data_IF_272626998016
#
_entry.id   IF_272626998016
#
_cell.length_a   1.000
_cell.length_b   1.000
_cell.length_c   1.000
_cell.angle_alpha   90.00
_cell.angle_beta   90.00
_cell.angle_gamma   90.00
#
_symmetry.space_group_name_H-M   'P 1'
#
loop_
_entity.id
_entity.type
_entity.pdbx_description
1 polymer ?
#
# COMPACT_ATOMS: atom_id res chain seq x y z
N UNK A 1 -4.75 -23.42 -22.20
CA UNK A 1 -3.66 -22.53 -21.36
C UNK A 1 -2.82 -22.25 -22.39
N UNK A 2 -2.41 -23.02 -23.40
CA UNK A 2 -1.27 -22.46 -24.37
C UNK A 2 -2.34 -20.79 -24.80
N UNK A 3 -3.39 -21.24 -25.77
CA UNK A 3 -4.34 -20.32 -25.87
C UNK A 3 -4.29 -18.71 -24.98
N UNK A 4 -4.80 -19.53 -23.77
CA UNK A 4 -5.07 -17.62 -23.06
C UNK A 4 -3.45 -17.06 -23.15
N UNK A 5 -2.17 -18.17 -22.96
CA UNK A 5 -1.06 -17.77 -23.00
C UNK A 5 -0.49 -17.03 -23.85
N UNK A 6 -0.72 -17.52 -25.66
CA UNK A 6 -1.15 -16.68 -27.00
C UNK A 6 -1.60 -15.22 -26.68
N UNK A 7 -2.89 -15.39 -26.43
CA UNK A 7 -3.88 -14.38 -25.88
C UNK A 7 -3.09 -13.25 -25.32
N UNK A 8 -2.29 -13.29 -24.14
CA UNK A 8 -2.18 -12.29 -22.98
C UNK A 8 -0.83 -12.05 -23.86
N UNK A 9 0.03 -12.67 -24.73
CA UNK A 9 0.59 -11.75 -25.19
C UNK A 9 0.46 -10.77 -26.51
N UNK A 10 -0.51 -11.44 -26.83
CA UNK A 10 -1.25 -10.68 -28.21
C UNK A 10 -2.05 -9.59 -28.04
N UNK A 11 -2.58 -9.25 -26.75
CA UNK A 11 -3.03 -7.68 -26.03
C UNK A 11 -2.26 -7.44 -25.43
N UNK A 12 -1.73 -7.90 -24.85
CA UNK A 12 -0.63 -6.89 -24.04
C UNK A 12 -0.70 -6.04 -23.33
N UNK A 13 -1.87 -6.54 -22.38
CA UNK A 13 -2.02 -5.36 -21.39
C UNK A 13 -1.10 -5.02 -20.48
N UNK A 14 -1.26 -3.52 -20.20
CA UNK A 14 -0.48 -2.90 -18.84
C UNK A 14 -0.96 -3.53 -17.64
N UNK A 15 -1.88 -3.47 -17.17
CA UNK A 15 -2.46 -3.94 -15.98
C UNK A 15 -3.41 -5.45 -16.16
N UNK A 16 -3.26 -6.08 -15.19
CA UNK A 16 -4.18 -7.30 -14.46
C UNK A 16 -4.66 -6.89 -13.39
N UNK A 17 -6.01 -7.23 -13.60
CA UNK A 17 -7.28 -6.77 -12.63
C UNK A 17 -7.77 -7.96 -12.84
N UNK A 18 -8.10 -8.16 -11.48
CA UNK A 18 -9.23 -8.93 -10.57
C UNK A 18 -9.40 -9.01 -9.13
N UNK A 19 -9.80 -10.13 -9.12
CA UNK A 19 -10.76 -10.49 -7.54
C UNK A 19 -9.87 -11.29 -6.59
N UNK A 20 -8.82 -11.30 -5.72
CA UNK A 20 -8.20 -12.31 -4.93
C UNK A 20 -7.60 -13.56 -6.05
N UNK A 21 -6.71 -12.16 -7.72
CA UNK A 21 -6.14 -13.23 -8.33
C UNK A 21 -4.55 -13.42 -7.71
N UNK A 22 -4.03 -12.74 -6.60
CA UNK A 22 -2.70 -13.00 -6.14
C UNK A 22 -2.59 -14.19 -6.02
N UNK A 23 -3.52 -15.00 -5.08
CA UNK A 23 -3.61 -15.80 -3.95
C UNK A 23 -4.19 -16.83 -4.55
N UNK A 24 -5.13 -16.85 -5.37
CA UNK A 24 -6.08 -17.83 -5.76
C UNK A 24 -5.53 -18.25 -7.77
N UNK A 25 -5.73 -17.29 -8.25
CA UNK A 25 -6.06 -17.74 -9.82
C UNK A 25 -4.81 -17.63 -10.52
N UNK A 26 -4.02 -16.84 -10.19
CA UNK A 26 -2.40 -16.84 -10.87
C UNK A 26 -1.77 -18.08 -10.30
N UNK A 27 -1.97 -18.30 -8.71
CA UNK A 27 -1.22 -19.59 -8.46
C UNK A 27 -1.35 -20.86 -8.97
N UNK A 28 -2.91 -21.20 -9.31
CA UNK A 28 -3.56 -22.17 -9.95
C UNK A 28 -3.07 -22.24 -11.09
N UNK A 29 -3.49 -21.11 -11.84
CA UNK A 29 -3.35 -21.70 -13.47
C UNK A 29 -1.84 -21.74 -13.57
N UNK A 30 -0.71 -21.54 -12.83
CA UNK A 30 0.60 -21.46 -12.68
C UNK A 30 0.93 -23.32 -12.67
N UNK A 31 0.38 -23.35 -11.32
CA UNK A 31 0.55 -24.69 -11.11
C UNK A 31 -0.37 -26.03 -11.91
N UNK A 32 -1.26 -25.43 -12.26
CA UNK A 32 -1.53 -26.34 -13.22
C UNK A 32 -1.30 -26.54 -14.51
N UNK A 33 -0.53 -25.40 -15.13
CA UNK A 33 0.28 -25.43 -16.35
C UNK A 33 1.81 -26.50 -16.35
N UNK A 34 2.40 -26.18 -14.69
CA UNK A 34 3.42 -27.33 -14.59
C UNK A 34 2.59 -28.37 -14.40
N UNK A 35 1.48 -29.16 -14.09
CA UNK A 35 1.11 -30.85 -13.71
C UNK A 35 0.81 -31.13 -15.20
N UNK A 36 0.33 -30.15 -16.29
CA UNK A 36 0.05 -30.14 -17.50
C UNK A 36 1.16 -30.37 -18.72
N UNK A 37 2.72 -30.19 -18.07
CA UNK A 37 3.44 -29.71 -18.90
C UNK A 37 3.56 -28.78 -19.63
N UNK A 38 2.93 -27.61 -19.36
CA UNK A 38 2.54 -26.53 -20.62
C UNK A 38 3.82 -25.44 -20.22
N UNK A 39 5.09 -25.86 -21.04
CA UNK A 39 6.56 -25.47 -20.57
C UNK A 39 6.54 -23.53 -20.68
N UNK A 40 5.49 -23.27 -21.40
CA UNK A 40 5.50 -21.70 -22.17
C UNK A 40 4.58 -21.05 -21.84
N UNK A 41 4.11 -21.44 -20.82
CA UNK A 41 2.37 -20.62 -19.87
C UNK A 41 3.38 -19.66 -19.42
N UNK A 42 4.27 -19.93 -18.49
CA UNK A 42 4.59 -19.19 -16.95
C UNK A 42 5.69 -17.84 -17.98
N UNK A 43 5.40 -17.39 -18.98
CA UNK A 43 5.77 -16.44 -19.85
C UNK A 43 4.86 -15.28 -20.15
N UNK A 44 4.17 -14.22 -18.94
CA UNK A 44 3.60 -13.41 -18.83
C UNK A 44 3.71 -12.23 -19.00
N UNK A 45 5.51 -12.04 -18.97
CA UNK A 45 6.01 -10.66 -18.71
C UNK A 45 6.32 -9.73 -19.97
N UNK A 46 6.72 -8.55 -20.08
CA UNK A 46 7.45 -8.21 -21.32
C UNK A 46 8.69 -8.29 -21.74
N UNK A 47 9.61 -8.93 -20.27
CA UNK A 47 10.72 -9.34 -20.58
C UNK A 47 10.86 -10.77 -21.36
N UNK A 48 11.47 -11.07 -22.16
CA UNK A 48 11.73 -11.99 -23.36
C UNK A 48 12.52 -12.89 -22.20
N UNK A 49 12.35 -14.01 -22.02
CA UNK A 49 13.14 -15.61 -21.26
C UNK A 49 12.74 -15.49 -20.23
N UNK A 50 12.19 -14.63 -19.56
CA UNK A 50 11.90 -14.26 -17.60
C UNK A 50 10.41 -15.18 -17.49
N UNK A 51 10.62 -16.16 -16.56
CA UNK A 51 10.00 -16.79 -16.08
C UNK A 51 8.97 -16.15 -14.85
N UNK A 52 7.47 -16.33 -14.83
CA UNK A 52 6.89 -15.86 -13.73
C UNK A 52 7.85 -16.76 -12.26
N UNK A 53 7.79 -15.90 -10.95
CA UNK A 53 7.87 -16.36 -9.92
C UNK A 53 6.86 -16.21 -8.91
N UNK A 54 6.65 -17.08 -8.42
CA UNK A 54 5.54 -17.12 -7.15
C UNK A 54 6.42 -17.29 -5.74
N UNK A 55 6.29 -16.48 -4.82
CA UNK A 55 7.05 -16.50 -3.32
C UNK A 55 5.98 -16.19 -2.43
N UNK A 56 6.11 -16.87 -1.08
CA UNK A 56 5.27 -17.19 -0.26
C UNK A 56 5.50 -16.17 0.73
N UNK A 57 5.26 -15.37 1.14
CA UNK A 57 5.31 -14.06 2.14
C UNK A 57 4.38 -13.80 3.25
N UNK A 58 5.36 -13.77 4.14
CA UNK A 58 4.42 -12.95 5.76
C UNK A 58 4.54 -11.66 5.38
N UNK A 59 3.59 -11.25 5.79
CA UNK A 59 3.11 -9.97 6.58
C UNK A 59 2.78 -9.59 7.72
N UNK A 60 3.62 -9.14 8.50
CA UNK A 60 3.27 -9.02 10.08
C UNK A 60 3.33 -7.38 10.43
N UNK A 61 2.47 -6.92 11.06
CA UNK A 61 1.79 -5.84 11.30
C UNK A 61 1.36 -5.34 12.95
N UNK A 62 1.81 -4.81 13.38
CA UNK A 62 1.03 -4.90 14.92
C UNK A 62 -0.39 -3.89 14.71
N UNK A 63 -1.14 -3.38 13.74
CA UNK A 63 -2.00 -2.85 13.70
C UNK A 63 -3.21 -3.87 12.54
N UNK A 64 -2.73 -4.56 11.55
CA UNK A 64 -3.11 -5.52 10.60
C UNK A 64 -3.04 -7.42 10.77
N UNK A 65 -1.96 -7.89 12.00
CA UNK A 65 -1.81 -8.71 12.60
C UNK A 65 -0.57 -9.34 11.45
N UNK A 66 -0.84 -11.14 11.29
CA UNK A 66 0.35 -11.65 10.82
C UNK A 66 -0.65 -12.09 9.21
N UNK A 67 -0.65 -11.84 7.95
CA UNK A 67 -1.10 -12.37 6.90
C UNK A 67 -0.24 -13.52 6.01
N UNK A 68 -0.33 -14.45 5.72
CA UNK A 68 0.25 -15.30 5.10
C UNK A 68 -0.18 -14.39 3.43
N UNK A 69 0.22 -14.04 2.43
CA UNK A 69 0.23 -13.94 1.10
C UNK A 69 0.88 -14.52 0.17
N UNK A 70 0.92 -14.35 -1.50
CA UNK A 70 1.74 -14.92 -2.42
C UNK A 70 2.28 -13.45 -3.31
N UNK A 71 3.05 -13.61 -3.50
CA UNK A 71 4.27 -12.35 -4.14
C UNK A 71 4.65 -13.18 -5.55
N UNK A 72 3.90 -12.75 -6.71
CA UNK A 72 3.94 -12.78 -7.98
C UNK A 72 4.55 -11.92 -8.97
N UNK A 73 5.75 -12.33 -9.14
CA UNK A 73 6.46 -10.93 -10.29
C UNK A 73 5.87 -11.04 -11.45
N UNK A 74 4.98 -10.66 -12.63
CA UNK A 74 4.80 -10.54 -13.85
C UNK A 74 5.56 -9.15 -14.13
N UNK A 75 7.02 -9.37 -14.65
CA UNK A 75 7.87 -8.20 -15.17
C UNK A 75 7.37 -7.26 -16.44
N UNK A 76 6.79 -6.20 -16.18
CA UNK A 76 6.73 -4.77 -17.05
C UNK A 76 5.01 -5.14 -17.20
N UNK A 77 4.63 -5.43 -16.06
CA UNK A 77 2.79 -5.37 -15.99
C UNK A 77 2.34 -5.21 -14.79
N UNK A 78 1.47 -4.35 -14.10
CA UNK A 78 1.02 -4.19 -12.88
C UNK A 78 -0.22 -5.32 -12.62
N UNK A 79 -0.35 -5.60 -11.33
CA UNK A 79 -1.38 -6.84 -10.70
C UNK A 79 -1.92 -5.69 -10.00
N UNK A 80 -3.55 -5.91 -10.51
CA UNK A 80 -4.18 -5.62 -9.32
C UNK A 80 -5.54 -5.80 -8.92
N UNK A 81 -4.59 -6.34 -7.36
CA UNK A 81 -5.89 -7.24 -7.08
C UNK A 81 -6.89 -6.23 -6.05
N UNK A 82 -8.20 -6.40 -6.79
CA UNK A 82 -9.23 -5.51 -5.98
C UNK A 82 -9.46 -5.95 -4.65
N UNK A 83 -9.31 -7.12 -4.14
CA UNK A 83 -9.46 -7.63 -2.65
C UNK A 83 -8.44 -6.90 -1.65
N UNK A 84 -7.04 -6.90 -2.07
CA UNK A 84 -6.36 -6.60 -1.34
C UNK A 84 -6.00 -5.05 -1.39
N UNK A 85 -6.68 -4.27 -2.22
CA UNK A 85 -6.91 -2.54 -2.22
C UNK A 85 -8.04 -2.40 -1.28
N UNK A 86 -9.24 -3.58 -1.12
CA UNK A 86 -10.65 -2.83 -0.94
C UNK A 86 -10.13 -3.33 0.71
N UNK A 87 -9.94 -4.21 1.14
CA UNK A 87 -9.37 -4.87 2.62
C UNK A 87 -8.46 -3.43 2.79
N UNK A 88 -7.47 -2.59 2.04
CA UNK A 88 -6.62 -1.65 2.66
C UNK A 88 -7.64 -0.61 3.13
N UNK A 89 -8.26 -0.17 2.68
CA UNK A 89 -8.53 1.09 2.22
C UNK A 89 -10.72 1.21 3.08
N UNK A 90 -10.79 0.02 2.94
CA UNK A 90 -12.68 -0.04 3.89
C UNK A 90 -12.57 -1.38 4.49
N UNK A 91 -13.05 -0.91 5.96
CA UNK A 91 -13.74 -1.71 6.97
C UNK A 91 -14.97 -2.56 6.74
N UNK A 92 -15.03 -3.57 6.34
CA UNK A 92 -16.60 -4.33 5.83
C UNK A 92 -16.46 -5.39 6.45
N UNK A 93 -17.50 -5.81 6.71
CA UNK A 93 -17.80 -7.14 7.55
C UNK A 93 -17.98 -8.73 6.85
N UNK A 94 -17.40 -8.43 5.28
CA UNK A 94 -17.16 -9.72 4.19
C UNK A 94 -16.69 -8.60 3.38
N UNK A 95 -16.08 -9.51 3.02
CA UNK A 95 -14.79 -9.08 2.17
C UNK A 95 -15.03 -10.00 0.38
N UNK A 96 -15.80 -10.82 0.54
CA UNK A 96 -16.47 -11.75 -0.74
C UNK A 96 -16.83 -10.97 -2.02
N UNK A 97 -16.40 -11.51 -3.21
CA UNK A 97 -16.82 -10.72 -3.99
C UNK A 97 -18.04 -9.73 -3.86
N UNK A 98 -19.36 -11.30 -4.42
CA UNK A 98 -20.36 -10.73 -4.02
C UNK A 98 -20.99 -9.28 -2.49
N UNK A 99 -20.26 -9.54 -2.02
CA UNK A 99 -20.89 -8.94 -0.55
C UNK A 99 -20.34 -7.27 -1.09
N UNK A 100 -19.05 -7.54 -1.04
CA UNK A 100 -18.17 -6.00 -1.91
C UNK A 100 -19.02 -5.37 -3.02
N UNK A 101 -19.63 -6.59 -3.94
CA UNK A 101 -20.25 -5.69 -4.89
C UNK A 101 -21.90 -5.06 -5.05
N UNK A 102 -22.37 -5.66 -3.74
CA UNK A 102 -23.48 -5.12 -3.02
C UNK A 102 -23.75 -3.84 -2.55
N UNK A 103 -22.39 -3.80 -1.83
CA UNK A 103 -22.07 -2.77 -1.18
C UNK A 103 -22.03 -1.84 -1.90
N UNK A 104 -21.06 -1.41 -3.00
CA UNK A 104 -20.12 -0.30 -3.69
C UNK A 104 -21.51 -0.02 -4.94
N UNK A 105 -21.61 -1.14 -5.47
CA UNK A 105 -22.73 -1.44 -6.78
C UNK A 105 -23.77 -1.56 -6.56
N UNK A 106 -24.46 -1.99 -5.77
CA UNK A 106 -25.97 -2.25 -5.93
C UNK A 106 -25.81 -3.76 -6.21
N UNK A 107 -25.25 -4.46 -6.77
CA UNK A 107 -24.97 -5.24 -7.74
C UNK A 107 -25.36 -6.31 -7.12
N UNK A 108 -25.59 -7.83 -7.19
CA UNK A 108 -24.97 -9.25 -7.32
C UNK A 108 -24.98 -10.08 -8.18
N UNK A 109 -24.26 -11.06 -7.52
CA UNK A 109 -23.91 -12.20 -9.02
C UNK A 109 -24.91 -12.94 -8.34
N UNK A 110 -25.28 -14.11 -9.25
CA UNK A 110 -25.64 -15.70 -9.48
C UNK A 110 -24.96 -16.23 -8.26
N UNK A 111 -25.27 -17.29 -7.22
CA UNK A 111 -24.41 -18.01 -6.41
C UNK A 111 -24.09 -19.30 -7.01
N UNK A 112 -23.33 -19.43 -7.39
CA UNK A 112 -22.78 -20.77 -8.11
C UNK A 112 -22.01 -21.58 -7.63
N UNK A 113 -22.61 -22.32 -6.97
CA UNK A 113 -22.01 -23.39 -5.62
C UNK A 113 -20.43 -24.01 -6.18
N UNK A 114 -19.17 -23.83 -6.11
CA UNK A 114 -18.04 -24.88 -6.57
C UNK A 114 -18.33 -26.07 -7.15
N UNK A 115 -19.23 -26.91 -6.30
CA UNK A 115 -19.48 -28.53 -6.65
C UNK A 115 -20.21 -28.50 -8.10
N UNK A 116 -21.33 -27.30 -8.55
CA UNK A 116 -22.18 -27.53 -9.22
C UNK A 116 -21.24 -27.05 -10.88
N UNK A 117 -20.14 -26.55 -10.47
CA UNK A 117 -19.25 -26.38 -11.77
C UNK A 117 -18.68 -27.47 -13.06
N UNK A 118 -18.67 -28.39 -12.14
CA UNK A 118 -18.35 -29.75 -12.84
C UNK A 118 -19.54 -29.96 -13.57
N UNK A 119 -20.50 -30.37 -13.03
CA UNK A 119 -22.13 -31.13 -13.95
C UNK A 119 -22.40 -29.81 -14.67
N UNK A 120 -22.99 -27.97 -14.32
CA UNK A 120 -23.49 -27.69 -15.20
C UNK A 120 -22.24 -27.53 -16.58
N UNK A 121 -20.68 -27.62 -16.60
CA UNK A 121 -19.75 -28.04 -17.50
C UNK A 121 -19.88 -29.25 -18.97
N UNK A 122 -20.33 -30.04 -18.24
CA UNK A 122 -20.34 -31.59 -18.46
C UNK A 122 -21.90 -31.88 -18.79
N UNK A 123 -23.01 -30.87 -19.07
CA UNK A 123 -24.50 -30.65 -18.87
C UNK A 123 -24.53 -30.48 -20.53
N UNK A 124 -25.81 -29.50 -20.71
CA UNK A 124 -26.38 -29.00 -22.01
C UNK A 124 -25.79 -28.30 -22.53
N UNK A 125 -25.52 -26.96 -23.74
CA UNK A 125 -25.34 -25.69 -24.00
C UNK A 125 -25.83 -24.89 -23.26
N UNK A 126 -27.18 -24.83 -22.95
CA UNK A 126 -27.39 -24.13 -21.84
C UNK A 126 -26.76 -23.85 -20.19
N UNK A 127 -26.58 -25.15 -20.03
CA UNK A 127 -26.07 -25.09 -18.88
C UNK A 127 -24.83 -24.46 -18.52
N UNK A 128 -24.22 -24.97 -19.72
CA UNK A 128 -22.70 -24.04 -19.98
C UNK A 128 -22.61 -22.64 -20.61
N UNK A 129 -23.88 -22.23 -20.92
CA UNK A 129 -24.28 -20.73 -21.15
C UNK A 129 -24.45 -20.31 -19.94
N UNK A 130 -25.16 -20.97 -18.69
CA UNK A 130 -25.60 -20.27 -17.80
C UNK A 130 -24.00 -19.69 -16.46
N UNK A 131 -23.10 -20.99 -17.17
CA UNK A 131 -21.39 -21.02 -15.96
C UNK A 131 -20.63 -20.03 -16.79
N UNK A 132 -20.97 -20.01 -18.43
CA UNK A 132 -19.92 -18.68 -18.97
C UNK A 132 -20.77 -17.32 -18.71
N UNK A 133 -21.65 -17.04 -18.25
CA UNK A 133 -22.14 -15.95 -17.99
C UNK A 133 -21.70 -15.40 -16.47
N UNK A 134 -21.98 -16.74 -15.66
CA UNK A 134 -21.19 -16.72 -14.46
C UNK A 134 -19.76 -16.04 -14.72
N UNK A 135 -18.83 -16.61 -15.44
CA UNK A 135 -17.78 -16.43 -14.80
C UNK A 135 -17.92 -15.20 -15.62
N UNK A 136 -18.00 -14.63 -16.84
CA UNK A 136 -18.33 -13.48 -17.28
C UNK A 136 -18.43 -12.27 -16.10
N UNK A 137 -19.66 -12.51 -15.04
CA UNK A 137 -19.75 -11.45 -14.32
C UNK A 137 -18.48 -11.35 -13.25
N UNK A 138 -18.07 -12.66 -12.95
CA UNK A 138 -17.00 -12.80 -11.86
C UNK A 138 -15.95 -11.63 -12.60
N UNK A 139 -15.24 -11.81 -13.80
CA UNK A 139 -14.66 -10.56 -14.45
C UNK A 139 -14.62 -9.40 -15.08
N UNK A 140 -16.60 -9.01 -14.85
CA UNK A 140 -16.91 -7.87 -15.08
C UNK A 140 -16.78 -6.87 -13.63
N UNK A 141 -17.47 -7.22 -12.49
CA UNK A 141 -17.55 -6.50 -11.00
C UNK A 141 -16.18 -5.88 -10.65
N UNK A 142 -14.96 -6.80 -10.77
CA UNK A 142 -14.31 -6.20 -10.37
C UNK A 142 -13.39 -5.09 -11.16
N UNK A 143 -13.55 -5.05 -12.85
CA UNK A 143 -13.36 -3.72 -12.98
C UNK A 143 -14.59 -2.95 -12.73
N UNK A 144 -15.81 -2.90 -12.82
CA UNK A 144 -16.55 -1.87 -12.06
C UNK A 144 -16.34 -1.37 -10.97
N UNK A 145 -15.64 -2.23 -9.95
CA UNK A 145 -15.43 -1.77 -8.80
C UNK A 145 -14.65 -0.66 -8.99
N UNK A 146 -13.31 -1.02 -9.50
CA UNK A 146 -12.08 -0.20 -9.93
C UNK A 146 -12.76 0.71 -10.40
N UNK A 147 -13.49 1.12 -11.70
CA UNK A 147 -14.36 2.44 -11.76
C UNK A 147 -14.88 2.89 -11.09
N UNK A 148 -15.63 2.79 -10.31
CA UNK A 148 -16.39 3.03 -9.43
C UNK A 148 -16.10 3.68 -8.27
N UNK A 149 -14.70 3.38 -7.53
CA UNK A 149 -13.65 3.56 -6.42
C UNK A 149 -12.69 4.20 -7.20
N UNK A 150 -12.46 4.86 -8.46
CA UNK A 150 -11.66 5.41 -8.83
C UNK A 150 -10.16 5.42 -8.49
N UNK A 151 -10.13 3.90 -8.39
CA UNK A 151 -8.80 3.27 -7.78
C UNK A 151 -7.56 4.06 -9.17
N UNK A 152 -7.85 3.74 -10.21
CA UNK A 152 -6.66 3.76 -11.32
C UNK A 152 -6.07 5.44 -11.13
N UNK A 153 -7.33 5.68 -10.86
CA UNK A 153 -6.78 7.84 -10.96
C UNK A 153 -6.12 7.82 -9.67
N UNK A 154 -6.57 7.24 -8.80
CA UNK A 154 -6.29 7.33 -6.76
C UNK A 154 -4.84 7.09 -6.43
N UNK A 155 -4.29 5.80 -7.90
CA UNK A 155 -3.11 5.23 -7.23
C UNK A 155 -1.94 5.93 -8.23
N UNK A 156 -2.25 6.33 -9.65
CA UNK A 156 -1.55 7.39 -10.44
C UNK A 156 -1.00 8.10 -10.09
N UNK A 157 -2.66 9.47 -9.26
CA UNK A 157 -1.89 10.43 -8.51
C UNK A 157 -1.20 10.16 -7.00
N UNK A 158 -1.24 9.72 -6.39
CA UNK A 158 -0.37 8.90 -5.43
C UNK A 158 1.11 8.15 -5.68
N UNK A 159 1.38 7.37 -7.22
CA UNK A 159 2.54 7.37 -8.02
C UNK A 159 3.55 8.78 -8.05
N UNK A 160 2.24 9.97 -8.88
CA UNK A 160 2.85 10.83 -9.10
C UNK A 160 3.25 11.53 -7.92
N UNK A 161 2.71 11.97 -6.81
CA UNK A 161 3.20 12.53 -5.38
C UNK A 161 4.34 12.18 -4.77
N UNK A 162 4.32 10.62 -4.47
CA UNK A 162 5.12 9.91 -3.70
C UNK A 162 6.53 9.50 -4.98
N UNK A 163 6.49 9.40 -5.76
CA UNK A 163 7.36 9.15 -7.17
C UNK A 163 7.72 7.54 -6.90
N UNK A 164 7.00 6.97 -6.40
CA UNK A 164 7.17 5.30 -6.65
C UNK A 164 6.68 4.82 -7.59
N UNK A 165 6.65 3.11 -8.29
CA UNK A 165 5.80 2.68 -9.20
C UNK A 165 4.69 2.07 -8.63
N UNK A 166 3.96 2.04 -9.39
CA UNK A 166 2.33 1.61 -8.94
C UNK A 166 2.63 0.08 -8.10
N UNK A 167 3.05 -0.59 -8.75
CA UNK A 167 3.39 -1.92 -7.98
C UNK A 167 3.88 -1.69 -6.87
N UNK A 168 4.48 -0.69 -6.30
CA UNK A 168 5.32 -0.22 -4.62
C UNK A 168 4.13 0.08 -4.05
N UNK A 169 2.90 0.97 -4.70
CA UNK A 169 1.71 1.07 -3.92
C UNK A 169 1.01 0.09 -3.63
N UNK A 170 0.66 -0.93 -3.85
CA UNK A 170 0.22 -2.23 -3.85
C UNK A 170 0.87 -3.14 -3.15
N UNK A 171 2.07 -3.73 -3.00
CA UNK A 171 2.80 -4.33 -2.31
C UNK A 171 3.68 -3.77 -1.06
N UNK A 172 4.27 -2.67 -1.19
CA UNK A 172 4.93 -1.77 0.10
C UNK A 172 4.42 -1.41 1.24
N UNK A 173 4.77 -1.14 2.19
CA UNK A 173 4.40 -0.63 3.09
C UNK A 173 5.02 1.10 3.05
N UNK A 174 3.97 1.85 3.91
CA UNK A 174 4.13 3.30 3.95
C UNK A 174 5.41 3.94 3.94
N UNK A 175 6.68 3.21 4.30
CA UNK A 175 7.77 3.81 4.84
C UNK A 175 8.31 4.35 2.86
N UNK A 176 8.05 3.26 1.83
CA UNK A 176 8.42 3.71 0.77
C UNK A 176 8.05 4.70 0.37
N UNK A 177 7.13 5.46 0.20
CA UNK A 177 6.83 6.68 -0.12
C UNK A 177 7.14 7.89 0.54
N UNK A 178 7.39 7.64 1.75
CA UNK A 178 8.45 8.53 2.33
C UNK A 178 9.83 8.93 2.25
N UNK A 179 10.72 7.63 1.56
CA UNK A 179 12.30 7.68 1.15
C UNK A 179 12.17 8.33 0.07
N UNK A 180 11.06 7.79 -0.93
CA UNK A 180 10.88 8.15 -1.97
C UNK A 180 10.94 9.66 -2.18
N UNK A 181 10.34 10.53 -1.21
CA UNK A 181 10.32 12.12 -1.24
C UNK A 181 11.23 12.53 -0.59
N UNK A 182 11.97 11.65 0.78
CA UNK A 182 12.98 12.32 0.81
C UNK A 182 14.42 12.58 -0.19
N UNK A 183 14.19 11.37 -1.16
CA UNK A 183 15.12 10.86 -1.83
C UNK A 183 15.39 12.27 -2.69
N UNK A 184 14.31 12.70 -3.34
CA UNK A 184 13.74 13.44 -4.70
C UNK A 184 14.52 14.58 -4.24
N UNK A 185 13.94 15.03 -2.39
CA UNK A 185 13.90 16.37 -2.15
C UNK A 185 15.97 16.84 -1.78
N UNK A 186 16.76 15.11 -1.54
CA UNK A 186 18.00 15.41 -0.86
C UNK A 186 18.46 15.82 -2.15
N UNK A 187 17.98 15.05 -3.35
CA UNK A 187 18.57 15.06 -4.64
C UNK A 187 19.02 16.85 -5.31
N UNK A 188 17.44 17.02 -4.94
CA UNK A 188 17.10 18.68 -5.38
C UNK A 188 17.92 19.68 -4.64
N UNK A 189 18.74 19.31 -3.43
CA UNK A 189 19.45 20.12 -2.27
C UNK A 189 20.63 20.21 -2.25
N UNK A 190 21.12 18.84 -3.40
CA UNK A 190 22.46 18.81 -3.22
C UNK A 190 22.82 17.87 -2.42
N UNK A 191 21.75 16.94 -1.19
CA UNK A 191 22.39 16.43 -0.09
C UNK A 191 22.48 15.02 -0.45
N UNK A 192 23.43 13.82 0.02
CA UNK A 192 23.45 12.93 -0.05
C UNK A 192 22.83 11.73 1.50
N UNK A 193 22.09 11.27 0.75
CA UNK A 193 21.61 10.29 2.05
C UNK A 193 22.17 9.03 2.52
N UNK A 194 23.16 9.00 3.23
CA UNK A 194 23.95 7.58 3.46
C UNK A 194 23.55 6.22 3.70
N UNK A 195 23.90 5.77 2.58
CA UNK A 195 23.36 3.69 2.60
C UNK A 195 23.19 3.49 4.16
N UNK A 196 22.41 2.71 4.34
CA UNK A 196 22.67 2.38 5.96
C UNK A 196 23.45 1.11 5.63
N UNK A 197 24.20 1.30 6.27
CA UNK A 197 25.31 -0.39 6.61
C UNK A 197 24.21 -1.41 7.27
N UNK A 198 24.08 -2.50 6.58
CA UNK A 198 23.14 -3.39 7.47
C UNK A 198 24.12 -3.64 8.71
N UNK A 199 23.80 -3.12 9.55
CA UNK A 199 23.86 -3.38 11.53
C UNK A 199 23.99 -5.46 10.89
N UNK A 200 25.04 -5.84 10.99
CA UNK A 200 25.34 -6.83 10.99
C UNK A 200 25.31 -7.53 12.03
N UNK A 201 24.45 -8.70 11.97
CA UNK A 201 24.30 -9.80 13.36
C UNK A 201 25.80 -10.02 13.93
N UNK A 202 26.87 -8.40 14.47
CA UNK A 202 27.73 -8.56 15.29
C UNK A 202 27.20 -8.38 16.46
N UNK A 203 28.56 -9.30 17.82
CA UNK A 203 28.13 -9.60 19.21
C UNK A 203 27.90 -7.58 19.99
N UNK A 204 27.77 -7.44 19.13
CA UNK A 204 27.44 -5.28 20.31
C UNK A 204 25.99 -4.78 19.28
N UNK A 205 25.26 -5.64 18.41
CA UNK A 205 23.91 -5.27 17.71
C UNK A 205 22.78 -5.22 18.90
N UNK A 206 23.14 -5.82 20.41
CA UNK A 206 22.41 -6.25 21.22
C UNK A 206 22.23 -4.90 22.21
N UNK A 207 23.13 -4.33 22.00
CA UNK A 207 23.43 -3.17 23.52
C UNK A 207 23.08 -1.51 23.26
N UNK A 208 22.47 -1.36 22.31
CA UNK A 208 21.75 -0.49 22.43
C UNK A 208 20.32 -1.15 22.67
N UNK A 209 19.92 -0.84 24.13
CA UNK A 209 18.36 -1.56 24.47
C UNK A 209 17.48 -0.36 23.82
N UNK A 210 15.97 -0.66 23.31
CA UNK A 210 14.72 -0.36 22.47
C UNK A 210 14.78 0.83 23.61
N UNK A 211 14.88 1.93 23.44
CA UNK A 211 14.34 3.12 23.80
C UNK A 211 12.89 2.67 23.90
N UNK A 212 12.54 2.79 25.15
CA UNK A 212 10.52 2.29 25.34
C UNK A 212 10.43 4.33 24.98
N UNK A 213 9.39 4.08 23.90
CA UNK A 213 9.05 5.33 23.99
C UNK A 213 7.31 5.00 25.40
N UNK A 214 7.74 6.07 25.69
CA UNK A 214 6.33 6.81 26.60
C UNK A 214 5.19 7.12 25.48
N UNK A 215 4.14 5.94 25.61
CA UNK A 215 3.23 5.87 25.18
C UNK A 215 2.29 7.71 25.26
N UNK A 216 1.18 7.32 24.27
CA UNK A 216 0.15 9.18 24.77
C UNK A 216 -0.43 8.35 25.90
N UNK A 217 -0.80 8.82 26.84
CA UNK A 217 -1.84 8.82 27.52
C UNK A 217 -3.21 8.57 27.25
N UNK A 218 -3.65 7.76 27.43
CA UNK A 218 -5.53 6.86 26.71
C UNK A 218 -6.15 7.19 28.27
N UNK A 219 -7.25 8.25 28.35
CA UNK A 219 -7.80 8.01 29.55
C UNK A 219 -9.28 7.03 29.63
N UNK A 220 -9.27 6.41 30.45
CA UNK A 220 -10.80 5.49 30.08
C UNK A 220 -11.72 6.16 29.93
N UNK A 221 -12.71 5.47 28.96
CA UNK A 221 -14.21 6.47 28.89
C UNK A 221 -15.00 6.48 29.94
N UNK A 222 -16.10 7.57 30.68
CA UNK A 222 -16.64 7.24 31.59
C UNK A 222 -17.99 6.77 31.04
N UNK A 223 -18.09 5.77 30.85
CA UNK A 223 -19.44 5.16 30.27
C UNK A 223 -20.89 5.66 30.98
N UNK A 224 -21.55 6.44 30.53
CA UNK A 224 -22.88 6.67 30.62
C UNK A 224 -23.68 7.70 29.95
N UNK A 225 -25.03 8.18 30.04
CA UNK A 225 -25.51 8.88 29.24
C UNK A 225 -25.23 10.23 29.56
N UNK A 226 -24.81 11.06 28.89
CA UNK A 226 -24.89 12.74 28.89
C UNK A 226 -25.45 13.70 28.26
N UNK A 227 -26.71 14.38 28.99
CA UNK A 227 -27.63 15.29 28.52
C UNK A 227 -26.75 16.67 28.70
N UNK A 228 -25.51 17.00 28.96
CA UNK A 228 -25.32 18.22 28.74
C UNK A 228 -23.82 17.74 27.49
N UNK A 229 -23.93 18.77 25.84
CA UNK A 229 -23.15 18.59 25.12
C UNK A 229 -21.44 18.69 25.37
N UNK A 230 -20.94 17.97 24.84
CA UNK A 230 -19.40 17.55 25.02
C UNK A 230 -18.92 18.17 24.02
N UNK A 231 -17.68 18.89 24.62
CA UNK A 231 -16.55 19.69 23.33
C UNK A 231 -15.94 18.50 23.08
N UNK A 232 -15.75 17.79 21.93
CA UNK A 232 -14.66 17.35 21.22
C UNK A 232 -13.30 18.37 20.84
N UNK A 233 -12.40 18.16 21.01
CA UNK A 233 -11.25 18.98 20.84
C UNK A 233 -9.99 18.40 20.12
N UNK A 234 -10.03 18.38 19.34
CA UNK A 234 -8.80 17.55 18.22
C UNK A 234 -7.76 18.70 17.37
N UNK A 235 -6.57 18.43 17.44
CA UNK A 235 -5.27 19.03 16.83
C UNK A 235 -5.38 18.84 15.37
N UNK A 236 -5.29 19.89 14.32
CA UNK A 236 -5.01 19.89 12.92
C UNK A 236 -3.77 19.51 13.17
N UNK A 237 -3.87 18.41 12.01
CA UNK A 237 -2.77 17.18 11.75
C UNK A 237 -1.72 17.23 12.68
N UNK A 238 -1.57 16.77 13.93
CA UNK A 238 -0.87 16.63 14.61
C UNK A 238 0.65 16.32 14.77
N UNK A 239 1.05 15.31 14.50
CA UNK A 239 2.49 15.06 14.44
C UNK A 239 3.07 15.92 12.81
N UNK A 240 2.48 16.00 11.65
CA UNK A 240 2.62 17.10 10.55
C UNK A 240 2.89 18.69 11.34
N UNK A 241 2.36 19.15 12.24
CA UNK A 241 2.29 20.24 12.60
C UNK A 241 3.74 20.16 14.12
N UNK A 242 3.65 19.46 14.53
CA UNK A 242 4.75 19.00 15.75
C UNK A 242 6.06 18.70 14.71
N UNK A 243 6.52 17.92 13.40
CA UNK A 243 6.94 17.57 12.64
C UNK A 243 7.88 18.91 11.82
N UNK A 244 7.17 20.39 11.80
CA UNK A 244 7.01 21.41 10.91
C UNK A 244 7.65 22.73 11.83
N UNK A 245 7.06 22.61 13.43
CA UNK A 245 7.08 23.67 13.99
C UNK A 245 8.80 23.18 14.48
N UNK A 246 8.92 22.00 15.28
CA UNK A 246 10.33 22.14 15.92
C UNK A 246 11.32 21.60 14.93
N UNK A 247 11.18 21.75 13.75
CA UNK A 247 12.07 20.94 12.53
C UNK A 247 12.67 19.44 12.55
N UNK A 248 11.50 18.98 12.82
CA UNK A 248 11.88 17.38 13.02
C UNK A 248 12.43 16.56 11.40
N UNK A 249 14.13 16.64 11.50
CA UNK A 249 14.00 15.71 10.11
C UNK A 249 15.90 15.02 10.78
N UNK A 250 15.52 14.32 9.65
CA UNK A 250 17.39 13.14 9.75
C UNK A 250 18.29 14.59 9.45
N UNK A 251 18.13 15.26 8.55
CA UNK A 251 18.94 16.44 7.88
C UNK A 251 19.43 17.63 8.91
N UNK A 252 18.24 17.97 10.06
CA UNK A 252 18.47 18.39 11.07
C UNK A 252 18.56 18.08 12.70
N UNK A 253 18.57 16.93 12.65
CA UNK A 253 19.24 16.19 13.66
C UNK A 253 20.98 16.25 13.68
N UNK A 254 21.05 16.78 15.20
CA UNK A 254 22.86 17.28 15.34
C UNK A 254 23.26 15.80 16.72
N UNK A 255 24.00 15.76 16.40
CA UNK A 255 24.98 14.38 16.63
C UNK A 255 25.66 15.63 18.68
N UNK A 256 25.10 14.56 18.96
CA UNK A 256 25.63 14.28 20.93
C UNK A 256 27.15 15.54 20.81
N UNK A 257 28.01 14.66 20.03
CA UNK A 257 29.01 15.67 19.89
C UNK A 257 29.48 17.13 19.62
N UNK A 258 28.43 17.25 19.00
CA UNK A 258 28.47 18.22 17.84
C UNK A 258 27.17 18.99 18.35
N UNK A 259 26.57 19.13 19.45
CA UNK A 259 25.50 20.20 20.57
C UNK A 259 26.43 21.52 21.08
N UNK A 260 27.88 21.02 21.46
CA UNK A 260 28.52 22.16 22.52
C UNK A 260 28.78 23.16 21.46
N UNK A 261 29.63 22.71 20.11
CA UNK A 261 30.05 23.82 19.04
C UNK A 261 28.31 24.81 18.85
N UNK A 262 27.32 24.50 18.79
CA UNK A 262 25.91 25.19 18.55
C UNK A 262 25.54 26.55 19.55
N UNK A 263 25.45 27.44 19.11
CA UNK A 263 24.48 28.66 20.34
C UNK A 263 23.38 27.87 20.30
N UNK A 264 23.07 28.34 21.95
CA UNK A 264 21.76 27.33 22.64
C UNK A 264 20.61 28.23 21.77
N UNK A 265 20.61 29.82 20.93
CA UNK A 265 19.22 29.73 20.45
C UNK A 265 19.23 29.48 18.93
N UNK A 266 20.44 27.90 18.48
CA UNK A 266 20.06 27.78 17.10
C UNK A 266 19.61 26.60 16.71
N UNK A 267 19.27 25.88 18.15
CA UNK A 267 18.51 24.26 18.30
C UNK A 267 17.32 24.13 19.13
N UNK A 268 16.57 23.24 18.73
CA UNK A 268 15.38 22.82 20.07
C UNK A 268 15.80 21.12 20.31
N UNK A 269 15.51 21.58 21.97
CA UNK A 269 16.25 19.47 22.24
C UNK A 269 14.52 19.48 22.64
N UNK A 270 14.58 18.13 21.96
CA UNK A 270 13.55 16.94 22.38
C UNK A 270 13.43 16.31 23.59
N UNK A 271 12.07 16.03 24.00
CA UNK A 271 11.84 15.51 25.46
C UNK A 271 12.87 13.97 25.80
N UNK A 272 13.37 13.11 24.53
CA UNK A 272 13.85 12.19 24.59
C UNK A 272 15.64 12.83 24.43
N UNK A 273 15.97 13.74 24.38
CA UNK A 273 17.44 14.34 24.61
C UNK A 273 17.82 14.79 23.39
N UNK A 274 17.19 14.41 21.70
CA UNK A 274 17.51 14.54 20.85
C UNK A 274 18.00 16.01 20.01
N UNK A 275 18.71 16.70 19.68
CA UNK A 275 18.52 17.75 19.28
C UNK A 275 18.67 18.40 18.13
N UNK A 276 17.84 18.97 17.60
CA UNK A 276 17.29 19.72 16.27
C UNK A 276 17.64 21.46 16.03
N UNK A 277 18.50 21.05 15.01
CA UNK A 277 18.33 22.83 14.20
C UNK A 277 17.34 23.37 13.79
N UNK A 278 16.79 24.88 14.40
CA UNK A 278 15.74 25.12 14.36
C UNK A 278 15.85 25.73 12.60
N UNK A 279 14.38 26.31 12.27
CA UNK A 279 14.46 26.47 10.48
C UNK A 279 15.20 27.70 10.37
N UNK A 280 15.27 29.04 11.16
CA UNK A 280 16.23 29.82 10.69
C UNK A 280 17.31 29.63 10.86
N UNK A 281 17.94 28.45 11.10
CA UNK A 281 19.23 28.14 10.72
C UNK A 281 19.35 27.16 9.18
N UNK A 282 18.28 26.55 9.15
CA UNK A 282 18.27 25.64 8.07
C UNK A 282 16.74 24.61 8.63
N UNK A 283 16.07 24.84 7.17
CA UNK A 283 14.78 24.63 6.97
C UNK A 283 14.95 22.68 6.84
N UNK A 284 14.54 22.01 7.77
CA UNK A 284 14.30 20.03 7.28
C UNK A 284 13.56 20.24 5.86
N UNK A 285 14.12 19.16 5.04
CA UNK A 285 13.70 18.64 3.87
C UNK A 285 12.01 18.08 4.40
N UNK A 286 12.34 17.18 5.73
CA UNK A 286 10.91 16.49 6.28
C UNK A 286 9.47 17.77 6.48
N UNK A 287 10.04 18.62 7.46
CA UNK A 287 9.23 19.87 7.10
C UNK A 287 8.67 20.74 5.98
N UNK A 288 9.11 20.94 5.29
CA UNK A 288 9.33 20.68 3.59
C UNK A 288 8.22 20.63 2.96
N UNK A 289 8.47 18.88 2.74
CA UNK A 289 7.35 18.16 2.48
C UNK A 289 6.08 17.78 2.72
N UNK A 290 6.15 17.81 4.00
CA UNK A 290 4.79 18.18 4.92
C UNK A 290 4.00 19.75 4.36
N UNK A 291 4.58 20.82 4.78
CA UNK A 291 4.24 21.89 3.94
C UNK A 291 3.65 21.74 3.08
N UNK A 292 4.48 21.44 2.00
CA UNK A 292 3.71 21.04 0.45
C UNK A 292 2.52 20.49 0.55
N UNK A 293 2.57 19.31 1.20
CA UNK A 293 1.58 18.22 0.86
C UNK A 293 0.54 18.32 2.28
N UNK A 294 0.40 19.65 2.45
CA UNK A 294 -0.87 20.02 3.61
C UNK A 294 -1.57 21.17 3.20
N UNK A 295 -0.60 22.54 2.22
CA UNK A 295 -1.06 23.09 1.13
C UNK A 295 -1.58 22.94 -0.09
N UNK A 296 -1.22 21.28 -0.60
CA UNK A 296 -1.37 21.18 -1.66
C UNK A 296 -2.98 20.49 -1.73
N UNK A 297 -2.79 19.81 0.04
CA UNK A 297 -4.65 19.06 0.27
C UNK A 297 -5.27 20.08 0.62
N UNK A 298 -5.14 21.72 1.55
CA UNK A 298 -6.04 22.24 1.65
C UNK A 298 -6.55 23.66 0.26
N UNK A 299 -5.62 23.43 -0.78
CA UNK A 299 -5.84 23.87 -2.10
C UNK A 299 -7.27 23.04 -2.87
N UNK A 300 -6.67 21.26 -2.53
CA UNK A 300 -7.50 20.43 -3.49
C UNK A 300 -9.26 20.64 -2.63
N UNK A 301 -9.07 20.66 -1.52
CA UNK A 301 -10.66 20.91 -0.81
C UNK A 301 -11.30 22.27 -0.87
N UNK A 302 -10.55 22.94 -1.06
CA UNK A 302 -11.40 24.64 -1.70
C UNK A 302 -11.94 24.43 -2.91
N UNK A 303 -11.33 23.68 -4.07
CA UNK A 303 -11.45 23.40 -5.60
C UNK A 303 -12.63 22.74 -5.48
N UNK A 304 -13.15 21.77 -4.37
CA UNK A 304 -13.87 20.93 -3.96
C UNK A 304 -15.19 21.43 -3.90
N UNK A 305 -15.00 22.49 -2.90
CA UNK A 305 -16.17 23.33 -2.76
C UNK A 305 -17.01 23.99 -3.83
#
# INVERSE_FOLDING_TARGET
>A
LRDWGKFMRAVDPDMLIGYNIVNFDFPYLIKRAQTLGVQDFPYWGRIIGKQLTIKDTTFSSKAYGTRESKEITIEGRVQFDMLQAIQRDYKLSSYSLNSVSSHFLGEQKEDVHHSAISELQAGTAETRRRLAVYCLKDAYLPQRLLDKLMYTYNYIEMSRVTGVPLSFLLARGQSIKVMSQLLRKARQRGLIIPARRDRGNGPNAQLEGEVAYEGATVLDAKAGYYELPIATLDFASLYPSIMMAHNLCYCTLVKQQDVADLPPESYTKAPTGDVFVKSTQFKGILPEILEELLSARKRAKQDLK
#
